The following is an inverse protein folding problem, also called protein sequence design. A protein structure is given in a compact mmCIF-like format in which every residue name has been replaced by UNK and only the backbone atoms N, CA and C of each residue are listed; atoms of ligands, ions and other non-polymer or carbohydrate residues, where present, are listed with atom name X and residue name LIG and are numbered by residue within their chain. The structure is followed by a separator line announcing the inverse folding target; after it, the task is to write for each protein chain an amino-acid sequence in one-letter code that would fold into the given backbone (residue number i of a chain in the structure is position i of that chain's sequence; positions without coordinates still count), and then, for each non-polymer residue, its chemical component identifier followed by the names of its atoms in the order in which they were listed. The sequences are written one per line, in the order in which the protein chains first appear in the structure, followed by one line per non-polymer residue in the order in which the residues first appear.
data_IF_348049590923
#
_entry.id   IF_348049590923
#
_cell.length_a   1.000
_cell.length_b   1.000
_cell.length_c   1.000
_cell.angle_alpha   90.00
_cell.angle_beta   90.00
_cell.angle_gamma   90.00
#
_symmetry.space_group_name_H-M   'P 1'
#
loop_
_entity.id
_entity.type
_entity.pdbx_description
1 polymer ?
#
# COMPACT_ATOMS: atom_id res chain seq x y z
N UNK A 1 33.17 11.97 -29.18
CA UNK A 1 32.92 11.94 -28.10
C UNK A 1 32.84 10.72 -27.25
N UNK A 2 34.04 10.31 -26.97
CA UNK A 2 34.02 8.79 -26.11
C UNK A 2 33.74 8.71 -24.97
N UNK A 3 33.59 9.98 -24.31
CA UNK A 3 33.04 10.54 -22.60
C UNK A 3 31.52 10.52 -22.51
N UNK A 4 30.70 10.99 -23.66
CA UNK A 4 28.97 11.17 -23.49
C UNK A 4 28.81 9.52 -24.13
N UNK A 5 29.35 9.15 -24.97
CA UNK A 5 29.15 7.67 -24.92
C UNK A 5 29.09 6.20 -23.63
N UNK A 6 30.75 6.77 -23.32
CA UNK A 6 30.65 5.94 -22.48
C UNK A 6 29.80 6.29 -21.05
N UNK A 7 29.93 7.74 -20.94
CA UNK A 7 28.08 7.63 -19.85
C UNK A 7 27.40 7.38 -20.42
N UNK A 8 26.55 7.30 -21.41
CA UNK A 8 24.91 7.07 -21.98
C UNK A 8 25.32 5.43 -21.45
N UNK A 9 26.38 5.06 -22.24
CA UNK A 9 26.29 3.47 -21.99
C UNK A 9 26.55 3.08 -20.47
N UNK A 10 27.14 3.52 -19.62
CA UNK A 10 27.06 3.28 -18.48
C UNK A 10 25.88 3.93 -17.68
N UNK A 11 25.14 4.52 -18.22
CA UNK A 11 23.60 5.15 -17.90
C UNK A 11 22.50 4.26 -18.64
N UNK A 12 22.76 3.36 -19.32
CA UNK A 12 22.06 2.86 -20.09
C UNK A 12 22.40 1.39 -19.17
N UNK A 13 23.33 0.67 -18.92
CA UNK A 13 23.43 -0.55 -18.30
C UNK A 13 23.21 -0.65 -16.81
N UNK A 14 23.27 0.93 -16.36
CA UNK A 14 22.86 0.51 -14.68
C UNK A 14 21.04 0.67 -14.69
N UNK A 15 20.46 1.03 -16.02
CA UNK A 15 19.05 1.54 -16.10
C UNK A 15 18.46 -0.21 -16.29
N UNK A 16 19.40 -1.10 -17.25
CA UNK A 16 18.69 -2.39 -17.27
C UNK A 16 19.31 -3.44 -16.13
N UNK A 17 19.96 -2.89 -15.01
CA UNK A 17 19.92 -3.58 -13.46
C UNK A 17 19.13 -3.31 -12.68
N UNK A 18 18.49 -2.21 -12.75
CA UNK A 18 17.52 -1.86 -12.17
C UNK A 18 16.62 -2.83 -12.27
N UNK A 19 15.96 -3.13 -10.86
CA UNK A 19 14.43 -4.09 -11.00
C UNK A 19 13.10 -3.19 -11.46
N UNK A 20 12.34 -3.53 -11.98
CA UNK A 20 11.31 -3.53 -12.65
C UNK A 20 9.95 -3.13 -11.06
N UNK A 21 9.57 -1.74 -10.79
CA UNK A 21 8.24 -2.16 -10.00
C UNK A 21 7.15 -2.32 -10.28
N UNK A 22 5.90 -2.98 -9.78
CA UNK A 22 4.53 -3.29 -9.79
C UNK A 22 4.70 -4.43 -10.80
N UNK A 23 5.12 -5.45 -10.79
CA UNK A 23 5.43 -6.38 -11.75
C UNK A 23 4.73 -7.35 -10.60
N UNK A 24 3.40 -8.11 -11.33
CA UNK A 24 2.83 -8.76 -10.28
C UNK A 24 3.23 -10.19 -10.47
N UNK A 25 3.19 -11.24 -10.24
CA UNK A 25 3.67 -12.28 -10.06
C UNK A 25 2.37 -13.48 -10.70
N UNK A 26 3.14 -14.14 -12.00
CA UNK A 26 2.89 -15.19 -12.68
C UNK A 26 1.88 -15.99 -12.59
N UNK A 27 1.66 -16.27 -11.57
CA UNK A 27 0.57 -17.50 -11.18
C UNK A 27 -1.01 -17.09 -11.72
N UNK A 28 -1.05 -18.63 -12.24
CA UNK A 28 -2.44 -18.31 -13.35
C UNK A 28 -3.84 -18.41 -11.83
N UNK A 29 -4.43 -17.32 -12.42
CA UNK A 29 -5.47 -17.12 -11.82
C UNK A 29 -6.50 -18.66 -11.46
N UNK A 30 -6.95 -18.60 -10.72
CA UNK A 30 -8.26 -19.53 -10.01
C UNK A 30 -9.55 -19.07 -10.51
N UNK A 31 -10.07 -19.40 -11.05
CA UNK A 31 -11.62 -18.85 -11.40
C UNK A 31 -12.34 -19.09 -10.54
N UNK A 32 -13.37 -17.90 -9.84
CA UNK A 32 -14.28 -18.11 -8.96
C UNK A 32 -13.57 -17.84 -7.20
N UNK A 33 -12.33 -17.31 -7.03
CA UNK A 33 -12.27 -17.24 -5.73
C UNK A 33 -11.84 -15.83 -5.41
N UNK A 34 -12.01 -15.44 -4.05
CA UNK A 34 -11.57 -14.18 -3.49
C UNK A 34 -10.05 -14.16 -2.53
N UNK A 35 -9.32 -15.44 -2.57
CA UNK A 35 -8.34 -15.90 -2.18
C UNK A 35 -7.18 -15.27 -3.70
N UNK A 36 -6.05 -14.38 -3.32
CA UNK A 36 -5.06 -13.94 -4.02
C UNK A 36 -4.02 -15.23 -4.13
N UNK A 37 -3.48 -15.62 -5.28
CA UNK A 37 -2.58 -16.33 -5.61
C UNK A 37 -0.86 -16.06 -4.71
N UNK A 38 -0.60 -17.19 -4.28
CA UNK A 38 0.45 -17.19 -4.27
C UNK A 38 1.68 -16.52 -4.57
N UNK A 39 2.01 -15.04 -3.92
CA UNK A 39 3.10 -13.95 -4.56
C UNK A 39 2.62 -13.43 -5.41
N UNK A 40 1.03 -13.35 -5.74
CA UNK A 40 1.02 -12.57 -6.96
C UNK A 40 0.88 -10.98 -6.72
N UNK A 41 1.09 -10.52 -5.42
CA UNK A 41 1.45 -9.14 -5.27
C UNK A 41 2.31 -9.59 -4.00
N UNK A 42 3.58 -8.96 -4.50
CA UNK A 42 5.17 -9.56 -4.36
C UNK A 42 5.57 -8.14 -3.42
N UNK A 43 4.79 -6.98 -3.41
CA UNK A 43 5.10 -5.29 -2.72
C UNK A 43 4.43 -5.79 -1.32
N UNK A 44 3.65 -6.33 -1.22
CA UNK A 44 2.33 -6.70 0.12
C UNK A 44 3.36 -7.19 1.12
N UNK A 45 2.91 -6.16 2.61
CA UNK A 45 3.81 -7.01 3.81
C UNK A 45 2.80 -6.45 4.84
N UNK A 46 3.39 -7.56 5.65
CA UNK A 46 2.46 -7.31 6.89
C UNK A 46 3.62 -6.57 8.43
N UNK A 47 2.67 -5.78 8.76
CA UNK A 47 3.39 -4.95 10.08
C UNK A 47 2.59 -5.97 11.34
N UNK A 48 3.59 -6.07 12.43
CA UNK A 48 3.47 -7.23 13.12
C UNK A 48 3.50 -6.50 14.35
N UNK A 49 2.77 -6.62 15.51
CA UNK A 49 2.88 -6.16 16.82
C UNK A 49 3.21 -7.38 17.73
N UNK A 50 4.16 -7.88 18.15
CA UNK A 50 4.34 -8.96 18.54
C UNK A 50 3.53 -10.39 17.59
N UNK A 51 2.96 -11.47 18.40
CA UNK A 51 2.51 -12.23 17.49
C UNK A 51 1.26 -11.47 16.74
N UNK A 52 0.22 -10.33 16.97
CA UNK A 52 -1.28 -9.79 15.95
C UNK A 52 -0.60 -9.27 15.25
N UNK A 53 -1.62 -9.63 14.23
CA UNK A 53 -1.12 -8.05 12.89
C UNK A 53 -2.62 -7.10 13.33
N UNK A 54 -0.99 -6.34 13.38
CA UNK A 54 -1.11 -4.89 13.48
C UNK A 54 -2.11 -3.68 12.17
N UNK A 55 -1.20 -3.68 11.40
CA UNK A 55 -1.44 -2.91 9.75
C UNK A 55 -0.70 -3.63 8.67
N UNK A 56 -1.10 -3.45 7.13
CA UNK A 56 -0.80 -3.46 6.16
C UNK A 56 0.65 -2.40 5.65
N UNK A 57 0.98 -2.85 4.94
CA UNK A 57 1.85 -2.13 3.93
C UNK A 57 2.40 -2.32 2.69
N UNK A 58 3.43 -2.00 1.79
CA UNK A 58 3.67 -2.05 0.52
C UNK A 58 5.62 -1.96 0.24
N UNK A 59 6.37 -2.60 -0.35
CA UNK A 59 7.80 -2.28 -0.44
C UNK A 59 7.42 -0.92 -1.69
N UNK A 60 8.59 -0.01 -1.44
CA UNK A 60 7.89 1.08 -2.70
C UNK A 60 9.93 1.24 -2.82
N UNK A 61 10.68 0.68 -1.89
CA UNK A 61 12.24 0.67 -2.89
C UNK A 61 12.59 -0.58 -1.82
N UNK A 62 14.15 -0.93 -1.91
CA UNK A 62 15.07 -1.99 -1.62
C UNK A 62 15.09 -2.11 -0.06
N UNK A 63 14.77 -1.08 0.82
CA UNK A 63 14.64 -0.62 1.73
C UNK A 63 13.48 0.62 2.47
N UNK A 64 12.54 0.73 2.33
CA UNK A 64 11.37 1.32 2.51
C UNK A 64 10.05 0.49 2.10
N UNK A 65 9.40 0.58 3.47
CA UNK A 65 8.19 0.43 3.50
C UNK A 65 7.09 1.77 3.28
N UNK A 66 6.11 1.93 2.53
CA UNK A 66 4.76 2.96 2.92
C UNK A 66 3.66 2.01 3.81
N UNK A 67 3.47 3.03 4.55
CA UNK A 67 1.77 2.50 5.33
C UNK A 67 1.20 3.85 5.92
N UNK A 68 0.30 3.92 6.99
CA UNK A 68 -0.33 4.59 7.43
C UNK A 68 0.68 5.34 8.50
N UNK A 69 0.58 7.05 8.82
CA UNK A 69 0.94 7.15 9.89
C UNK A 69 0.13 6.98 11.00
N UNK A 70 -0.97 6.42 11.37
CA UNK A 70 -1.42 5.93 12.16
C UNK A 70 -1.34 4.36 13.08
N UNK A 71 -0.59 4.03 12.36
CA UNK A 71 0.10 2.54 12.16
C UNK A 71 1.43 2.81 13.10
N UNK A 72 2.02 4.11 13.32
CA UNK A 72 3.18 4.06 14.35
C UNK A 72 2.61 5.21 15.15
N UNK A 73 1.38 5.76 15.91
CA UNK A 73 0.42 6.30 16.72
C UNK A 73 0.43 5.69 18.15
N UNK A 74 -0.37 6.22 19.11
CA UNK A 74 -1.01 5.90 20.13
C UNK A 74 -0.51 4.39 20.71
N UNK A 75 0.98 5.29 20.93
CA UNK A 75 1.59 4.13 21.71
C UNK A 75 2.32 3.12 21.41
N UNK A 76 1.88 2.88 19.97
CA UNK A 76 3.14 1.96 18.74
C UNK A 76 4.26 2.60 18.47
N UNK A 77 5.27 2.33 19.01
CA UNK A 77 6.53 2.70 18.19
C UNK A 77 7.05 1.84 16.94
N UNK A 78 7.40 2.58 16.10
CA UNK A 78 7.99 1.91 15.10
C UNK A 78 8.99 0.69 15.16
N UNK A 79 10.00 0.81 16.23
CA UNK A 79 10.97 -0.54 16.57
C UNK A 79 10.52 -1.87 17.10
N UNK A 80 8.99 -1.19 17.66
CA UNK A 80 8.03 -2.55 18.55
C UNK A 80 7.17 -3.39 16.88
N UNK A 81 7.60 -2.76 15.72
CA UNK A 81 7.16 -3.40 14.65
C UNK A 81 7.83 -4.46 13.77
N UNK A 82 7.45 -5.42 13.06
CA UNK A 82 8.24 -6.61 12.69
C UNK A 82 7.47 -6.38 11.20
N UNK A 83 8.25 -6.59 10.37
CA UNK A 83 8.04 -6.47 8.79
C UNK A 83 7.60 -7.90 8.37
N UNK A 84 6.88 -8.65 8.16
CA UNK A 84 6.83 -9.69 7.02
C UNK A 84 7.16 -9.65 5.94
N UNK A 85 7.49 -9.88 4.63
CA UNK A 85 7.25 -10.19 3.12
C UNK A 85 7.34 -10.94 2.33
N UNK A 86 6.97 -11.16 1.55
CA UNK A 86 6.78 -12.39 0.69
C UNK A 86 5.75 -12.85 1.62
N UNK A 87 4.96 -13.16 2.37
CA UNK A 87 4.39 -13.93 3.20
C UNK A 87 2.62 -14.50 2.49
N UNK A 88 2.06 -15.29 2.25
CA UNK A 88 0.74 -15.42 1.68
C UNK A 88 0.10 -16.14 2.78
N UNK A 89 0.36 -17.33 2.97
CA UNK A 89 -0.17 -18.14 4.52
C UNK A 89 0.07 -17.70 5.72
N UNK A 90 -0.31 -17.08 6.67
CA UNK A 90 -0.31 -16.78 8.10
C UNK A 90 0.82 -17.66 8.64
N UNK A 91 0.19 -18.99 8.83
CA UNK A 91 0.89 -20.19 9.19
C UNK A 91 1.98 -20.93 8.46
N UNK A 92 2.48 -20.60 7.21
CA UNK A 92 3.92 -20.71 6.16
C UNK A 92 4.67 -19.87 7.14
N UNK A 93 6.21 -20.19 7.18
CA UNK A 93 7.29 -19.66 7.67
C UNK A 93 8.24 -19.29 6.95
N UNK A 94 7.97 -19.60 5.45
CA UNK A 94 8.93 -18.90 4.48
C UNK A 94 8.90 -17.27 4.25
N UNK A 95 8.38 -16.96 5.06
CA UNK A 95 8.47 -15.40 4.46
C UNK A 95 9.63 -14.87 5.18
N UNK A 96 9.97 -13.46 4.72
CA UNK A 96 11.46 -12.93 5.11
C UNK A 96 10.96 -11.64 6.51
N UNK A 97 11.44 -12.36 7.77
CA UNK A 97 11.12 -11.38 8.79
C UNK A 97 12.21 -10.22 8.82
N UNK A 98 12.08 -9.03 9.05
CA UNK A 98 12.97 -7.69 8.77
C UNK A 98 12.40 -6.87 10.00
N UNK A 99 13.02 -5.73 10.53
CA UNK A 99 12.77 -5.10 11.55
C UNK A 99 12.95 -3.24 11.39
N UNK A 100 12.08 -2.83 12.00
CA UNK A 100 12.48 -1.11 11.42
C UNK A 100 13.14 -0.22 12.18
N UNK A 101 13.86 0.58 11.79
CA UNK A 101 15.11 1.09 12.54
C UNK A 101 14.44 2.56 12.47
N UNK A 102 13.63 2.67 11.56
CA UNK A 102 13.39 4.18 11.23
C UNK A 102 12.18 4.63 11.24
N UNK A 103 11.34 5.00 11.67
CA UNK A 103 9.70 5.77 11.04
C UNK A 103 9.41 6.91 10.74
N UNK A 104 9.01 7.08 10.01
CA UNK A 104 8.90 8.88 9.80
C UNK A 104 7.36 9.10 9.36
N UNK A 105 6.63 9.89 10.23
CA UNK A 105 4.80 10.05 9.66
C UNK A 105 5.24 11.90 9.25
N UNK A 106 4.34 11.76 7.83
CA UNK A 106 4.24 13.09 7.54
C UNK A 106 4.23 14.17 8.60
N UNK A 107 4.61 15.17 8.26
CA UNK A 107 4.75 15.64 9.78
C UNK A 107 3.59 17.13 9.73
N UNK A 108 2.47 16.88 8.83
CA UNK A 108 1.21 17.41 9.52
C UNK A 108 0.11 16.37 9.31
N UNK A 109 0.58 15.41 9.52
CA UNK A 109 -0.34 14.34 10.53
C UNK A 109 -0.65 14.65 11.44
N UNK A 110 -2.20 14.72 10.99
CA UNK A 110 -3.01 15.01 12.76
C UNK A 110 -3.93 13.44 12.80
N UNK A 111 -4.85 13.19 14.10
CA UNK A 111 -5.40 12.62 14.15
C UNK A 111 -6.69 12.72 15.19
N UNK A 112 -7.68 12.41 15.12
CA UNK A 112 -9.10 12.80 16.14
C UNK A 112 -10.21 11.61 16.36
N UNK A 113 -11.14 11.98 16.97
CA UNK A 113 -12.01 10.65 17.31
C UNK A 113 -12.91 10.70 16.21
N UNK A 114 -12.72 11.09 14.74
CA UNK A 114 -13.31 11.11 13.73
C UNK A 114 -12.43 10.80 12.20
N UNK A 115 -11.37 11.21 12.30
CA UNK A 115 -10.83 11.19 11.16
C UNK A 115 -9.69 11.58 11.41
N UNK A 116 -8.30 10.71 10.32
CA UNK A 116 -6.78 11.57 10.30
C UNK A 116 -6.11 11.74 8.81
N UNK A 117 -5.54 12.83 9.20
CA UNK A 117 -5.44 13.84 8.18
C UNK A 117 -3.95 13.42 7.88
N UNK A 118 -3.49 13.47 6.40
CA UNK A 118 -2.02 13.34 6.16
C UNK A 118 -1.58 12.14 6.84
N UNK A 119 -2.49 10.63 6.64
CA UNK A 119 -2.03 9.51 7.14
C UNK A 119 -1.35 8.81 6.32
N UNK A 120 -0.02 9.48 6.40
CA UNK A 120 1.18 8.13 5.53
C UNK A 120 1.90 8.34 6.49
N UNK A 121 3.26 6.88 6.60
CA UNK A 121 4.19 6.91 7.39
C UNK A 121 5.15 6.42 5.92
N UNK A 122 6.33 6.40 6.51
CA UNK A 122 7.42 5.97 5.63
C UNK A 122 8.58 5.10 7.20
N UNK A 123 8.29 3.68 6.33
CA UNK A 123 9.11 2.81 7.57
C UNK A 123 10.54 2.14 6.87
N UNK A 124 11.62 2.47 7.79
CA UNK A 124 13.33 2.00 6.89
C UNK A 124 13.37 0.86 7.88
N UNK A 125 13.65 -0.02 7.12
CA UNK A 125 13.82 -1.49 7.26
C UNK A 125 15.41 -1.79 7.96
N UNK A 126 15.59 -2.24 8.87
CA UNK A 126 17.11 -2.96 9.27
C UNK A 126 17.96 -3.64 8.45
N UNK A 127 17.62 -3.99 7.40
CA UNK A 127 18.22 -4.26 5.59
C UNK A 127 17.60 -4.30 4.68
N UNK A 128 18.54 -4.46 3.67
CA UNK A 128 18.15 -4.33 2.14
C UNK A 128 17.72 -5.25 2.15
N UNK A 129 16.20 -5.27 1.43
CA UNK A 129 15.45 -6.48 0.27
C UNK A 129 16.52 -7.22 -0.44
N UNK A 130 16.40 -8.53 -0.65
CA UNK A 130 16.56 -8.95 -2.02
C UNK A 130 16.02 -9.27 -2.69
N UNK A 131 15.71 -8.71 -4.20
CA UNK A 131 14.32 -8.26 -4.83
C UNK A 131 14.03 -10.02 -5.92
N UNK A 132 13.36 -10.53 -5.59
CA UNK A 132 12.92 -11.91 -6.56
C UNK A 132 11.24 -11.54 -6.84
N UNK A 133 10.80 -12.86 -7.85
CA UNK A 133 9.37 -13.20 -7.94
C UNK A 133 8.29 -12.53 -6.46
N UNK A 134 8.42 -13.03 -5.35
CA UNK A 134 7.65 -12.98 -4.43
C UNK A 134 8.19 -11.87 -3.40
N UNK A 135 9.16 -10.78 -3.62
CA UNK A 135 9.82 -9.58 -3.09
C UNK A 135 9.83 -8.64 -4.36
N UNK A 136 9.27 -7.63 -4.45
CA UNK A 136 9.60 -6.61 -5.52
C UNK A 136 8.65 -5.72 -4.99
N UNK A 137 9.27 -4.34 -5.34
CA UNK A 137 8.77 -2.96 -5.22
C UNK A 137 7.31 -2.39 -6.21
N UNK A 138 6.30 -1.87 -5.34
CA UNK A 138 5.37 -0.93 -5.94
C UNK A 138 5.44 -0.10 -6.78
N UNK A 139 5.11 0.19 -7.70
CA UNK A 139 4.82 1.41 -8.65
C UNK A 139 4.22 2.45 -7.59
N UNK A 140 5.18 4.18 -7.70
CA UNK A 140 4.55 5.23 -6.74
C UNK A 140 4.03 5.84 -7.99
N UNK A 141 2.63 6.26 -8.08
CA UNK A 141 2.12 7.42 -9.35
C UNK A 141 2.22 8.72 -9.31
N UNK A 142 2.72 9.01 -10.50
CA UNK A 142 3.06 10.05 -10.92
C UNK A 142 1.57 11.36 -10.51
N UNK A 143 1.71 12.37 -10.25
CA UNK A 143 0.28 13.40 -10.49
C UNK A 143 -0.33 13.36 -11.27
N UNK A 144 0.29 13.18 -12.24
CA UNK A 144 -0.39 12.96 -13.76
C UNK A 144 -1.18 12.19 -14.19
N UNK A 145 -0.93 10.72 -13.43
CA UNK A 145 -1.98 9.82 -13.54
C UNK A 145 -3.17 9.63 -12.71
N UNK A 146 -4.37 9.79 -13.71
CA UNK A 146 -5.73 9.31 -13.38
C UNK A 146 -6.40 8.31 -13.29
N UNK A 147 -6.58 7.52 -12.34
CA UNK A 147 -7.37 6.36 -11.87
C UNK A 147 -8.70 6.26 -11.96
N UNK A 148 -9.27 7.65 -12.29
CA UNK A 148 -10.56 7.47 -11.96
C UNK A 148 -11.28 6.78 -13.07
N UNK A 149 -12.44 6.00 -12.66
CA UNK A 149 -13.71 4.51 -13.37
C UNK A 149 -12.39 3.42 -13.71
N UNK A 150 -11.48 3.41 -13.25
CA UNK A 150 -10.37 2.40 -13.20
C UNK A 150 -10.69 1.14 -11.61
N UNK A 151 -11.19 0.27 -12.01
CA UNK A 151 -10.98 -0.80 -10.76
C UNK A 151 -10.00 -0.99 -10.10
N UNK A 152 -10.04 -0.60 -8.59
CA UNK A 152 -9.05 -0.65 -7.50
C UNK A 152 -8.75 -1.99 -6.54
N UNK A 153 -7.96 -2.19 -6.45
CA UNK A 153 -7.59 -3.68 -5.79
C UNK A 153 -6.89 -3.14 -4.12
N UNK A 154 -7.75 -3.75 -3.33
CA UNK A 154 -7.55 -3.49 -1.90
C UNK A 154 -6.99 -5.39 -1.72
N UNK A 155 -5.69 -5.30 -0.91
CA UNK A 155 -5.50 -6.76 -0.39
C UNK A 155 -4.54 -6.92 0.78
N UNK A 156 -5.25 -8.16 1.65
CA UNK A 156 -4.03 -7.87 3.02
C UNK A 156 -4.74 -9.51 3.72
N UNK A 157 -4.31 -9.06 4.77
CA UNK A 157 -4.84 -10.62 5.95
C UNK A 157 -6.12 -9.73 6.77
N UNK A 158 -6.20 -8.84 7.08
CA UNK A 158 -7.23 -8.39 7.55
C UNK A 158 -8.67 -9.09 7.75
N UNK A 159 -9.35 -8.57 8.85
CA UNK A 159 -11.03 -9.06 8.93
C UNK A 159 -11.61 -9.39 7.47
N UNK A 160 -12.21 -10.57 7.63
CA UNK A 160 -13.34 -10.98 6.22
C UNK A 160 -14.53 -10.38 6.59
N UNK A 161 -14.81 -9.74 7.83
CA UNK A 161 -16.52 -8.79 8.00
C UNK A 161 -16.02 -8.14 9.90
N UNK A 162 -17.08 -6.92 9.91
CA UNK A 162 -16.67 -6.66 11.01
C UNK A 162 -16.97 -7.56 12.39
N UNK A 163 -16.66 -7.29 13.31
CA UNK A 163 -16.96 -8.42 14.59
C UNK A 163 -16.53 -9.78 14.43
N UNK A 164 -15.87 -10.00 13.26
CA UNK A 164 -14.53 -10.94 13.28
C UNK A 164 -13.88 -11.25 14.69
N UNK A 165 -13.67 -12.15 14.85
CA UNK A 165 -12.48 -12.28 15.81
C UNK A 165 -11.25 -12.35 15.90
N UNK A 166 -11.30 -13.05 14.19
CA UNK A 166 -9.38 -13.55 13.92
C UNK A 166 -9.66 -12.84 12.23
N UNK A 167 -8.06 -12.08 12.29
CA UNK A 167 -7.72 -11.67 10.75
C UNK A 167 -7.78 -13.68 9.94
N UNK A 168 -7.56 -12.92 8.99
CA UNK A 168 -7.78 -14.10 7.49
C UNK A 168 -6.33 -14.47 7.66
N UNK A 169 -6.44 -15.96 7.62
CA UNK A 169 -5.27 -16.99 7.45
C UNK A 169 -4.40 -16.33 6.04
N UNK A 170 -5.22 -16.66 5.06
CA UNK A 170 -4.93 -16.87 4.07
C UNK A 170 -4.51 -14.80 2.98
N UNK A 171 -3.90 -14.09 2.22
CA UNK A 171 -3.89 -12.68 1.70
C UNK A 171 -5.40 -13.31 0.76
N UNK A 172 -5.79 -12.09 1.03
CA UNK A 172 -7.62 -12.30 0.66
C UNK A 172 -7.04 -10.65 -0.35
N UNK A 173 -7.97 -10.55 -1.75
CA UNK A 173 -8.06 -9.04 -2.01
C UNK A 173 -9.79 -9.34 -2.17
N UNK A 174 -9.81 -7.47 -2.45
CA UNK A 174 -11.29 -7.40 -2.80
C UNK A 174 -11.18 -6.05 -4.24
N UNK A 175 -12.21 -5.90 -4.90
CA UNK A 175 -11.82 -5.10 -6.42
C UNK A 175 -12.92 -3.89 -5.53
N UNK A 176 -12.35 -2.43 -5.80
CA UNK A 176 -13.50 -1.27 -5.36
C UNK A 176 -13.17 -0.32 -6.21
N UNK A 177 -14.24 0.68 -6.29
CA UNK A 177 -13.97 2.09 -7.15
C UNK A 177 -13.90 3.16 -6.78
N UNK A 178 -13.26 4.08 -6.99
CA UNK A 178 -13.25 5.43 -6.37
C UNK A 178 -14.91 6.16 -6.75
N UNK A 179 -15.00 6.88 -5.68
CA UNK A 179 -16.44 7.00 -5.08
C UNK A 179 -15.82 8.94 -5.87
N UNK A 180 -17.24 9.26 -6.60
CA UNK A 180 -16.76 10.88 -6.53
C UNK A 180 -16.64 11.97 -5.32
N UNK A 181 -15.95 12.56 -5.69
CA UNK A 181 -15.79 13.06 -3.87
C UNK A 181 -16.93 14.25 -3.59
N UNK A 182 -17.90 14.69 -4.23
CA UNK A 182 -18.63 15.22 -3.83
C UNK A 182 -19.81 14.56 -3.16
N UNK A 183 -19.66 13.25 -3.98
CA UNK A 183 -21.04 12.06 -3.24
C UNK A 183 -20.38 11.77 -1.50
N UNK A 184 -18.92 11.60 -1.69
CA UNK A 184 -17.83 10.93 -0.61
C UNK A 184 -18.41 11.74 0.68
N UNK A 185 -18.17 13.61 0.23
CA UNK A 185 -18.11 14.56 1.09
C UNK A 185 -19.95 14.78 1.53
N UNK A 186 -20.97 14.41 0.77
CA UNK A 186 -22.22 14.27 0.88
C UNK A 186 -23.00 13.45 1.72
N UNK A 187 -21.88 12.09 1.68
CA UNK A 187 -22.96 10.51 2.42
C UNK A 187 -23.21 11.12 3.85
N UNK A 188 -24.21 11.24 4.05
CA UNK A 188 -25.02 11.51 5.94
C UNK A 188 -23.88 11.75 6.81
N UNK A 189 -22.68 11.52 6.81
CA UNK A 189 -21.95 11.09 7.63
C UNK A 189 -20.60 11.79 7.52
N UNK A 190 -19.83 11.97 6.53
CA UNK A 190 -18.65 12.55 6.32
C UNK A 190 -19.14 13.78 5.15
N UNK A 191 -19.69 14.63 6.85
CA UNK A 191 -20.57 16.21 6.50
C UNK A 191 -18.99 16.81 5.87
N UNK A 192 -19.21 18.02 5.26
CA UNK A 192 -18.76 18.81 4.51
C UNK A 192 -17.05 19.07 4.91
N UNK A 193 -16.48 18.66 5.39
CA UNK A 193 -15.30 18.80 5.90
C UNK A 193 -14.23 17.54 6.34
N UNK A 194 -15.16 16.23 6.33
CA UNK A 194 -14.38 15.15 6.52
C UNK A 194 -13.33 14.82 5.60
N UNK A 195 -13.71 15.28 4.36
CA UNK A 195 -12.70 14.34 3.36
C UNK A 195 -12.08 15.42 2.67
N UNK A 196 -10.47 15.31 2.90
CA UNK A 196 -9.82 16.52 1.92
C UNK A 196 -9.51 16.34 0.95
N UNK A 197 -8.58 17.27 0.02
CA UNK A 197 -8.21 16.77 -1.35
C UNK A 197 -7.23 15.68 -1.09
N UNK A 198 -6.59 15.78 -0.43
CA UNK A 198 -5.43 14.33 0.36
C UNK A 198 -5.84 13.03 0.35
N UNK A 199 -7.76 13.24 0.22
CA UNK A 199 -7.99 11.56 0.36
C UNK A 199 -9.07 11.54 -0.51
N UNK A 200 -8.86 10.38 -0.64
CA UNK A 200 -9.98 9.85 -1.89
C UNK A 200 -10.86 8.74 -0.96
N UNK A 201 -12.58 8.43 -1.52
CA UNK A 201 -13.27 7.78 -0.72
C UNK A 201 -13.53 6.40 -2.14
N UNK A 202 -13.48 4.97 -1.56
CA UNK A 202 -13.34 3.98 -2.68
C UNK A 202 -14.59 2.73 -2.12
N UNK A 203 -15.43 2.35 -3.03
CA UNK A 203 -16.68 1.42 -2.09
C UNK A 203 -16.73 0.82 -3.58
N UNK A 204 -17.51 -0.57 -3.16
CA UNK A 204 -17.99 -1.71 -3.95
C UNK A 204 -18.89 -2.58 -3.37
N UNK A 205 -19.86 -2.82 -3.70
CA UNK A 205 -21.44 -3.69 -2.74
C UNK A 205 -20.65 -4.34 -2.12
N UNK A 206 -21.01 -4.75 -0.66
CA UNK A 206 -20.52 -5.93 0.09
C UNK A 206 -18.73 -5.75 0.08
N UNK A 207 -18.21 -4.82 -0.41
CA UNK A 207 -16.70 -5.40 -0.52
C UNK A 207 -15.92 -3.83 0.38
N UNK A 208 -15.24 -4.17 1.11
CA UNK A 208 -14.21 -3.21 1.26
C UNK A 208 -13.03 -3.17 1.86
N UNK A 209 -11.68 -2.76 2.14
CA UNK A 209 -11.00 -2.86 3.24
C UNK A 209 -11.49 -2.55 4.71
N UNK A 210 -10.83 -4.15 5.80
CA UNK A 210 -11.14 -3.82 6.62
C UNK A 210 -10.14 -4.20 7.74
N UNK A 211 -10.53 -4.53 9.61
CA UNK A 211 -9.65 -4.20 10.32
C UNK A 211 -8.34 -5.08 9.88
N UNK A 212 -7.23 -4.92 10.14
CA UNK A 212 -6.16 -5.06 9.38
C UNK A 212 -5.23 -5.25 8.40
N UNK A 213 -6.17 -4.11 7.75
CA UNK A 213 -5.72 -4.21 5.86
C UNK A 213 -5.41 -2.32 6.91
N UNK A 214 -5.29 -2.21 7.35
CA UNK A 214 -5.11 -0.55 7.51
C UNK A 214 -3.29 -0.01 7.24
N UNK A 215 -3.05 0.87 6.42
CA UNK A 215 -1.99 1.41 6.41
C UNK A 215 -1.48 0.08 4.98
N UNK A 216 -1.89 -0.55 4.55
CA UNK A 216 -2.25 -1.76 3.58
C UNK A 216 -2.49 -0.88 2.13
N UNK A 217 -1.84 -1.40 0.97
CA UNK A 217 -1.83 -0.24 -0.29
C UNK A 217 -3.16 -0.53 -0.97
N UNK A 218 -4.02 0.59 -1.77
CA UNK A 218 -4.69 0.46 -2.48
C UNK A 218 -4.25 0.41 -3.69
N UNK A 219 -4.10 -0.04 -5.00
CA UNK A 219 -3.68 -0.26 -5.32
C UNK A 219 -4.52 -0.97 -7.41
N UNK A 220 -3.64 -0.26 -8.26
CA UNK A 220 -4.43 -0.58 -9.90
C UNK A 220 -3.43 -0.69 -10.91
N UNK A 221 -3.30 -1.00 -11.99
CA UNK A 221 -2.79 -0.66 -13.09
C UNK A 221 -3.49 0.25 -13.88
N UNK A 222 -2.35 0.57 -14.32
CA UNK A 222 -2.66 2.28 -15.36
C UNK A 222 -2.87 1.80 -16.76
N UNK A 223 -4.25 2.60 -17.45
CA UNK A 223 -4.81 2.09 -18.98
C UNK A 223 -3.34 2.51 -20.00
N UNK A 224 -2.65 3.92 -19.40
CA UNK A 224 -1.80 4.53 -20.68
C UNK A 224 0.06 3.82 -20.44
N UNK A 225 -0.32 3.03 -19.52
CA UNK A 225 1.10 2.27 -19.46
C UNK A 225 1.49 0.84 -20.12
N UNK A 226 1.86 0.76 -20.95
CA UNK A 226 2.23 -0.26 -22.15
C UNK A 226 2.55 -1.59 -21.46
N UNK A 227 2.64 -1.44 -20.26
CA UNK A 227 3.57 -2.80 -19.49
C UNK A 227 2.66 -3.04 -18.41
N UNK A 228 2.07 -2.66 -18.36
CA UNK A 228 0.70 -3.82 -17.41
C UNK A 228 1.03 -3.10 -16.01
N UNK A 229 2.22 -2.28 -15.16
CA UNK A 229 2.78 -1.88 -14.08
C UNK A 229 1.53 -1.84 -13.32
N UNK A 230 1.80 -2.35 -11.99
CA UNK A 230 0.98 -2.21 -10.79
C UNK A 230 1.06 -0.52 -10.17
N UNK A 231 0.50 0.66 -9.92
CA UNK A 231 1.23 1.55 -9.05
C UNK A 231 -0.33 1.65 -7.71
N UNK A 232 0.43 2.08 -6.48
CA UNK A 232 -0.07 2.48 -5.16
C UNK A 232 -0.69 3.75 -5.49
N UNK A 233 -2.14 3.38 -5.77
CA UNK A 233 -3.12 4.66 -5.63
C UNK A 233 -3.39 5.71 -4.74
N UNK A 234 -3.45 4.39 -3.44
CA UNK A 234 -3.79 4.80 -2.28
C UNK A 234 -3.24 4.03 -0.75
N UNK A 235 -3.80 4.39 0.62
CA UNK A 235 -3.04 4.15 1.48
C UNK A 235 -4.49 3.79 2.15
N UNK A 236 -4.93 2.72 3.16
CA UNK A 236 -6.02 2.33 3.87
C UNK A 236 -6.02 3.03 5.32
N UNK A 237 -6.75 3.89 4.87
CA UNK A 237 -6.47 5.39 6.25
C UNK A 237 -8.07 4.54 7.27
N UNK A 238 -9.19 5.29 7.36
CA UNK A 238 -9.91 5.17 7.98
C UNK A 238 -11.34 5.06 7.52
N UNK A 239 -12.52 4.85 8.48
CA UNK A 239 -13.60 4.69 8.10
C UNK A 239 -14.38 4.02 9.20
N UNK A 240 -15.77 3.96 8.88
CA UNK A 240 -16.73 4.30 10.00
C UNK A 240 -17.21 2.48 10.53
N UNK A 241 -17.73 2.03 9.36
CA UNK A 241 -17.40 0.50 9.11
C UNK A 241 -16.85 -0.17 7.76
N UNK A 242 -16.72 -1.66 7.76
CA UNK A 242 -16.39 -2.23 6.88
C UNK A 242 -17.90 -2.56 5.81
N UNK A 243 -17.64 -2.35 4.43
CA UNK A 243 -18.30 -3.03 3.45
C UNK A 243 -20.23 -2.23 3.44
N UNK A 244 -20.06 -1.42 4.62
CA UNK A 244 -21.59 -0.30 4.25
C UNK A 244 -21.54 0.79 3.12
N UNK A 245 -22.77 0.19 2.68
CA UNK A 245 -23.28 1.17 1.31
C UNK A 245 -22.89 2.71 1.70
N UNK A 246 -23.32 2.75 2.84
CA UNK A 246 -23.28 4.64 3.30
C UNK A 246 -21.86 5.11 3.79
N UNK A 247 -20.98 4.20 3.68
CA UNK A 247 -19.69 4.35 4.34
C UNK A 247 -18.70 3.82 3.83
N UNK A 248 -18.30 4.85 2.15
CA UNK A 248 -17.26 4.23 1.92
C UNK A 248 -16.07 4.59 2.84
N UNK A 249 -14.81 3.48 2.50
CA UNK A 249 -13.66 3.89 2.70
C UNK A 249 -13.00 4.74 2.28
N UNK A 250 -12.20 5.25 3.72
CA UNK A 250 -11.60 6.31 3.18
C UNK A 250 -10.16 6.01 2.92
N UNK A 251 -9.47 6.31 1.88
CA UNK A 251 -7.95 6.35 1.76
C UNK A 251 -6.66 7.43 1.38
N UNK A 252 -5.73 7.32 1.75
CA UNK A 252 -4.74 8.60 1.35
C UNK A 252 -4.44 8.36 0.34
N UNK A 253 -4.69 9.84 -0.64
CA UNK A 253 -4.00 9.97 -2.07
C UNK A 253 -2.41 9.88 -2.34
N UNK A 254 -2.01 9.03 -2.52
CA UNK A 254 -0.40 8.43 -2.54
C UNK A 254 -0.02 9.63 -3.66
N UNK A 255 -0.42 9.97 -4.77
CA UNK A 255 0.17 10.88 -5.88
C UNK A 255 0.52 12.30 -5.12
N UNK A 256 -0.12 12.87 -4.20
CA UNK A 256 -0.22 14.03 -3.50
C UNK A 256 0.96 13.85 -2.57
N UNK A 257 1.78 12.70 -2.31
CA UNK A 257 3.04 12.65 -1.55
C UNK A 257 4.19 12.47 -1.86
N UNK A 258 3.79 11.92 -3.24
CA UNK A 258 4.85 11.78 -4.08
C UNK A 258 6.58 12.22 -3.78
N UNK A 259 6.83 13.41 -3.65
CA UNK A 259 8.18 14.20 -3.49
C UNK A 259 8.36 14.02 -1.71
N UNK A 260 7.44 13.92 -0.97
CA UNK A 260 7.83 13.70 0.49
C UNK A 260 8.35 12.63 0.38
N UNK A 261 7.48 11.45 -0.04
CA UNK A 261 7.94 9.65 0.04
C UNK A 261 9.68 9.84 -0.51
N UNK A 262 10.01 10.40 -1.58
CA UNK A 262 10.68 10.28 -2.41
C UNK A 262 11.99 11.21 -1.36
N UNK A 263 11.83 12.06 -0.83
CA UNK A 263 12.44 13.03 0.07
C UNK A 263 12.60 12.23 1.66
N UNK A 264 12.15 11.11 1.65
CA UNK A 264 12.17 10.56 3.31
C UNK A 264 12.86 8.90 2.79
N UNK A 265 13.13 8.95 1.40
CA UNK A 265 13.86 7.69 1.15
C UNK A 265 14.91 7.93 -0.32
N UNK A 266 15.54 8.50 0.41
CA UNK A 266 16.95 8.73 -0.39
C UNK A 266 18.03 7.89 -0.74
N UNK A 267 17.89 7.09 0.84
CA UNK A 267 18.73 6.01 0.86
C UNK A 267 18.63 4.75 0.32
N UNK A 268 17.35 4.45 -0.59
CA UNK A 268 16.85 2.93 -0.73
C UNK A 268 16.63 3.59 -2.58
N UNK A 269 17.27 2.59 -3.36
CA UNK A 269 17.16 2.18 -4.39
C UNK A 269 15.82 2.05 -4.94
N UNK A 270 15.00 2.72 -5.66
CA UNK A 270 14.11 3.16 -6.70
C UNK A 270 13.97 2.03 -8.15
N UNK A 271 13.12 1.48 -8.13
CA UNK A 271 12.87 0.22 -9.41
C UNK A 271 12.26 1.58 -10.48
N UNK A 272 13.23 1.04 -11.77
CA UNK A 272 12.51 2.20 -12.66
C UNK A 272 10.96 1.42 -13.46
#
# INVERSE_FOLDING_TARGET
DLVFFLVYLQNHLQSLLLPECGIAGTNRRIVGGTTVQPHEYPWLVSLMLGPKLHCGGAIITDRHVLTAGHCITFGVHFRDLTVYVGMHDRLDTSYVTLHVTNGVKHPHFTSNAVRDINDIAVLTLDKKLKFSDNVRPICLPDENLDFKNVSLTVAGWGKTRQGALTSSRYLLETKVQIVDSDRCRKSAIYKDNLVTETMMCAYSLGKDACQGDSGGPLFSTHRKTHNKKWYQVGIVSWGIDCAMPDYPGVYTVVAKYTQWIKQQTKDGMYCI
#
